data_IF_282299041746
#
_entry.id   IF_282299041746
#
_cell.length_a   1.000
_cell.length_b   1.000
_cell.length_c   1.000
_cell.angle_alpha   90.00
_cell.angle_beta   90.00
_cell.angle_gamma   90.00
#
_symmetry.space_group_name_H-M   'P 1'
#
loop_
_entity.id
_entity.type
_entity.pdbx_description
1 polymer ?
#
# COMPACT_ATOMS: atom_id res chain seq x y z
N UNK A 1 1.23 -37.95 -34.14
CA UNK A 1 -0.04 -36.38 -34.23
C UNK A 1 -0.59 -35.96 -33.08
N UNK A 2 -1.31 -37.37 -32.44
CA UNK A 2 -1.61 -36.64 -31.16
C UNK A 2 -0.53 -35.63 -30.09
N UNK A 3 0.75 -36.45 -29.69
CA UNK A 3 1.86 -35.48 -28.85
C UNK A 3 1.71 -34.13 -29.14
N UNK A 4 1.36 -33.87 -30.94
CA UNK A 4 1.59 -32.39 -30.75
C UNK A 4 0.80 -31.82 -30.63
N UNK A 5 -0.49 -32.23 -30.61
CA UNK A 5 -1.68 -31.17 -30.21
C UNK A 5 -1.49 -30.70 -28.93
N UNK A 6 -1.02 -32.24 -27.87
CA UNK A 6 -1.10 -31.96 -26.56
C UNK A 6 0.16 -30.74 -26.31
N UNK A 7 1.42 -30.80 -27.45
CA UNK A 7 2.19 -30.00 -26.65
C UNK A 7 1.94 -28.64 -26.67
N UNK A 8 1.46 -28.20 -27.77
CA UNK A 8 0.70 -26.61 -28.08
C UNK A 8 -0.31 -26.29 -27.41
N UNK A 9 -1.69 -27.50 -27.02
CA UNK A 9 -2.59 -27.23 -26.13
C UNK A 9 -1.68 -26.89 -24.66
N UNK A 10 -1.03 -27.75 -23.90
CA UNK A 10 -0.04 -27.19 -22.51
C UNK A 10 0.72 -25.41 -22.74
N UNK A 11 0.98 -25.07 -24.04
CA UNK A 11 1.37 -24.24 -23.63
C UNK A 11 0.26 -22.79 -23.83
N UNK A 12 -1.23 -23.12 -23.97
CA UNK A 12 -2.32 -22.38 -24.36
C UNK A 12 -2.72 -22.28 -23.00
N UNK A 13 -2.90 -23.58 -22.07
CA UNK A 13 -3.54 -23.02 -20.45
C UNK A 13 -2.34 -22.75 -19.97
N UNK A 14 -1.21 -22.80 -19.83
CA UNK A 14 0.17 -22.18 -19.35
C UNK A 14 -0.24 -20.54 -19.34
N UNK A 15 -0.17 -20.06 -20.25
CA UNK A 15 -0.78 -18.72 -20.90
C UNK A 15 -2.01 -18.20 -20.05
N UNK A 16 -2.95 -18.46 -20.28
CA UNK A 16 -4.21 -18.79 -19.68
C UNK A 16 -4.27 -18.85 -17.90
N UNK A 17 -3.82 -19.76 -17.43
CA UNK A 17 -3.28 -20.09 -16.12
C UNK A 17 -2.58 -18.51 -15.47
N UNK A 18 -1.35 -18.32 -16.32
CA UNK A 18 -0.76 -17.07 -15.89
C UNK A 18 -1.48 -15.92 -15.84
N UNK A 19 -2.50 -15.71 -16.69
CA UNK A 19 -3.42 -14.74 -16.95
C UNK A 19 -4.27 -14.61 -16.01
N UNK A 20 -5.32 -15.81 -15.69
CA UNK A 20 -6.30 -15.90 -15.14
C UNK A 20 -5.81 -15.81 -13.08
N UNK A 21 -4.53 -16.36 -12.82
CA UNK A 21 -3.71 -16.23 -11.44
C UNK A 21 -3.78 -14.77 -11.21
N UNK A 22 -3.02 -13.77 -12.26
CA UNK A 22 -2.64 -12.33 -12.14
C UNK A 22 -4.33 -11.58 -12.01
N UNK A 23 -5.44 -12.07 -12.79
CA UNK A 23 -6.79 -11.64 -12.38
C UNK A 23 -7.22 -11.47 -11.16
N UNK A 24 -7.07 -13.42 -10.76
CA UNK A 24 -7.80 -13.32 -9.65
C UNK A 24 -7.06 -12.63 -8.45
N UNK A 25 -5.85 -12.60 -8.42
CA UNK A 25 -5.04 -12.34 -7.55
C UNK A 25 -5.48 -10.57 -7.37
N UNK A 26 -5.52 -9.80 -8.44
CA UNK A 26 -5.36 -8.90 -8.64
C UNK A 26 -7.11 -7.94 -8.35
N UNK A 27 -7.68 -8.98 -8.25
CA UNK A 27 -9.54 -8.84 -8.00
C UNK A 27 -9.59 -8.77 -6.96
N UNK A 28 -8.62 -10.19 -5.98
CA UNK A 28 -8.86 -10.43 -4.38
C UNK A 28 -7.85 -8.94 -3.86
N UNK A 29 -6.83 -8.19 -4.19
CA UNK A 29 -6.08 -7.69 -3.60
C UNK A 29 -7.12 -6.75 -3.53
N UNK A 30 -7.93 -6.02 -4.72
CA UNK A 30 -8.96 -4.79 -4.88
C UNK A 30 -9.76 -5.02 -3.71
N UNK A 31 -10.56 -6.37 -3.93
CA UNK A 31 -12.12 -6.49 -3.34
C UNK A 31 -11.35 -6.21 -1.55
N UNK A 32 -10.25 -7.12 -1.25
CA UNK A 32 -9.99 -7.29 0.26
C UNK A 32 -9.26 -5.51 1.11
N UNK A 33 -8.31 -5.17 -0.25
CA UNK A 33 -7.30 -4.15 0.65
C UNK A 33 -7.86 -2.67 0.38
N UNK A 34 -9.09 -2.69 -0.86
CA UNK A 34 -9.95 -1.59 -0.78
C UNK A 34 -10.44 -0.88 0.09
N UNK A 35 -11.35 -1.68 0.54
CA UNK A 35 -12.27 -1.45 1.65
C UNK A 35 -11.54 -1.16 2.45
N UNK A 36 -10.80 -2.21 3.23
CA UNK A 36 -9.89 -1.88 4.40
C UNK A 36 -9.44 -0.62 4.03
N UNK A 37 -8.50 0.02 3.23
CA UNK A 37 -7.65 0.94 2.95
C UNK A 37 -9.15 2.40 3.43
N UNK A 38 -9.95 2.03 2.72
CA UNK A 38 -11.09 3.04 2.71
C UNK A 38 -11.30 3.28 3.89
N UNK A 39 -11.69 1.87 4.74
CA UNK A 39 -12.24 2.06 6.20
C UNK A 39 -11.21 2.70 7.52
N UNK A 40 -9.47 2.12 7.45
CA UNK A 40 -8.43 2.94 7.47
C UNK A 40 -8.74 3.86 7.42
N UNK A 41 -8.39 4.52 6.59
CA UNK A 41 -8.89 6.04 6.15
C UNK A 41 -9.87 7.02 6.58
N UNK A 42 -11.35 6.24 6.70
CA UNK A 42 -12.16 7.12 7.07
C UNK A 42 -12.35 6.94 8.76
N UNK A 43 -11.43 6.05 9.30
CA UNK A 43 -11.52 5.47 10.73
C UNK A 43 -10.79 6.77 11.45
N UNK A 44 -8.98 6.28 10.90
CA UNK A 44 -8.05 6.69 12.21
C UNK A 44 -7.30 8.13 11.37
N UNK A 45 -8.19 8.44 10.03
CA UNK A 45 -7.11 9.59 9.29
C UNK A 45 -5.38 9.30 9.31
N UNK A 46 -4.84 8.13 9.23
CA UNK A 46 -3.33 8.26 9.93
C UNK A 46 -2.53 9.17 9.20
N UNK A 47 -2.93 9.35 7.99
CA UNK A 47 -1.73 10.71 7.00
C UNK A 47 -2.63 12.22 7.41
N UNK A 48 -3.19 12.33 8.37
CA UNK A 48 -4.14 13.68 8.88
C UNK A 48 -4.31 14.66 7.52
N UNK A 49 -4.72 14.34 6.02
CA UNK A 49 -4.88 14.10 5.03
C UNK A 49 -6.35 14.97 4.83
N UNK A 50 -7.53 14.77 6.10
CA UNK A 50 -8.30 16.00 5.88
C UNK A 50 -7.82 17.50 6.75
N UNK A 51 -7.46 18.45 6.24
CA UNK A 51 -7.27 19.74 6.45
C UNK A 51 -8.32 19.87 7.39
N UNK A 52 -7.47 20.38 9.12
CA UNK A 52 -8.80 20.80 9.81
C UNK A 52 -9.37 22.29 8.94
N UNK A 53 -10.38 22.28 9.09
CA UNK A 53 -11.23 23.75 8.74
C UNK A 53 -10.90 24.70 9.48
N UNK A 54 -9.43 25.89 9.29
CA UNK A 54 -9.30 26.60 9.96
C UNK A 54 -7.49 26.91 10.32
N UNK A 55 -6.67 25.34 9.98
CA UNK A 55 -5.03 25.18 10.73
C UNK A 55 -4.60 25.47 9.73
N UNK A 56 -3.28 26.31 9.96
CA UNK A 56 -2.24 26.50 9.09
C UNK A 56 -1.68 24.71 9.28
N UNK A 57 -0.66 25.10 8.42
CA UNK A 57 0.00 23.34 7.55
C UNK A 57 1.50 23.66 9.13
N UNK A 58 1.79 24.51 9.75
CA UNK A 58 2.68 24.59 10.79
C UNK A 58 1.92 23.60 12.04
N UNK A 59 3.18 22.70 11.88
CA UNK A 59 3.50 21.75 13.52
C UNK A 59 3.83 22.35 14.75
N UNK A 60 2.88 22.37 15.71
CA UNK A 60 3.52 23.27 16.85
C UNK A 60 4.93 22.51 17.40
N UNK A 61 5.93 23.39 17.21
CA UNK A 61 7.31 23.21 17.60
C UNK A 61 6.98 22.59 19.12
N UNK A 62 7.36 21.88 19.51
CA UNK A 62 7.48 21.26 20.90
C UNK A 62 9.46 21.77 20.86
N UNK A 63 9.35 22.32 22.08
CA UNK A 63 10.64 22.72 22.74
C UNK A 63 11.26 21.76 23.36
N UNK A 64 12.04 20.79 22.64
CA UNK A 64 13.23 19.65 23.93
C UNK A 64 13.22 20.45 24.99
N UNK A 65 13.04 20.21 25.90
CA UNK A 65 13.67 21.27 27.10
C UNK A 65 15.85 20.95 26.64
N UNK A 66 16.11 21.76 26.75
CA UNK A 66 17.58 22.17 26.66
C UNK A 66 18.22 21.89 27.64
N UNK A 67 18.46 20.55 27.63
CA UNK A 67 19.58 20.24 28.40
C UNK A 67 21.42 20.91 27.67
N UNK A 68 21.11 21.48 28.64
CA UNK A 68 23.48 22.01 28.33
C UNK A 68 24.39 20.90 28.04
N UNK A 69 23.71 19.86 28.12
CA UNK A 69 24.41 18.60 28.58
C UNK A 69 24.43 17.94 27.17
N UNK A 70 23.05 17.75 26.15
CA UNK A 70 23.01 17.51 25.22
C UNK A 70 23.81 17.56 23.61
N UNK A 71 23.80 19.37 24.18
CA UNK A 71 24.17 20.16 23.05
C UNK A 71 25.58 20.15 22.92
N UNK A 72 26.66 19.36 23.48
CA UNK A 72 27.84 18.82 23.38
C UNK A 72 28.09 17.66 22.52
N UNK A 73 27.08 17.41 22.78
CA UNK A 73 27.31 15.64 21.82
C UNK A 73 26.81 15.73 20.42
N UNK A 74 26.61 16.76 19.82
CA UNK A 74 26.42 17.16 18.18
C UNK A 74 27.65 17.17 17.38
N UNK A 75 28.33 17.85 18.44
CA UNK A 75 30.31 17.92 17.54
C UNK A 75 30.81 17.20 18.14
#
# INVERSE_FOLDING_TARGET
MLLQLWTGWKKVIAIVGAFQSRVLLSLFYFLLLMPYAIAAKCLSDPLRLRRPTGDTNWVPWHSRPADLTEAGRQY
#
